data_IF_234566442301
#
_entry.id   IF_234566442301
#
_cell.length_a   1.000
_cell.length_b   1.000
_cell.length_c   1.000
_cell.angle_alpha   90.00
_cell.angle_beta   90.00
_cell.angle_gamma   90.00
#
_symmetry.space_group_name_H-M   'P 1'
#
loop_
_entity.id
_entity.type
_entity.pdbx_description
1 polymer ?
#
# COMPACT_ATOMS: atom_id res chain seq x y z
N UNK A 1 -1.59 -3.37 -8.98
CA UNK A 1 -2.08 -3.11 -7.65
C UNK A 1 -2.19 -1.84 -7.59
N UNK A 2 -1.35 -1.36 -6.75
CA UNK A 2 -1.50 -0.08 -6.70
C UNK A 2 -2.46 0.93 -7.39
N UNK A 3 -1.98 1.20 -8.46
CA UNK A 3 -2.58 2.00 -9.89
C UNK A 3 -4.21 1.59 -9.82
N UNK A 4 -4.57 0.13 -9.39
CA UNK A 4 -5.90 -0.35 -9.63
C UNK A 4 -6.74 0.10 -8.11
N UNK A 5 -5.92 -0.21 -6.98
CA UNK A 5 -6.72 0.89 -5.60
C UNK A 5 -6.56 2.09 -5.75
N UNK A 6 -5.65 2.81 -6.38
CA UNK A 6 -5.66 4.28 -6.18
C UNK A 6 -6.95 4.82 -7.34
N UNK A 7 -7.24 3.78 -8.50
CA UNK A 7 -7.99 4.02 -9.58
C UNK A 7 -9.22 4.00 -9.00
N UNK A 8 -9.70 2.82 -8.11
CA UNK A 8 -10.65 2.57 -7.51
C UNK A 8 -11.41 3.58 -6.73
N UNK A 9 -10.40 4.27 -5.71
CA UNK A 9 -10.82 5.49 -5.07
C UNK A 9 -11.19 6.46 -5.75
N UNK A 10 -10.48 7.19 -6.74
CA UNK A 10 -10.51 8.41 -7.78
C UNK A 10 -11.55 8.20 -8.94
N UNK A 11 -12.46 7.04 -8.82
CA UNK A 11 -13.48 7.04 -9.94
C UNK A 11 -14.55 6.77 -8.70
N UNK A 12 -14.76 6.62 -7.47
CA UNK A 12 -15.40 7.14 -6.59
C UNK A 12 -14.99 8.59 -5.94
N UNK A 13 -14.60 9.32 -6.85
CA UNK A 13 -14.46 10.76 -5.90
C UNK A 13 -13.50 11.28 -4.61
N UNK A 14 -13.26 10.22 -4.11
CA UNK A 14 -12.03 10.18 -3.25
C UNK A 14 -10.51 10.56 -3.82
N UNK A 15 -10.09 10.68 -2.02
CA UNK A 15 -8.68 11.09 -2.35
C UNK A 15 -7.96 9.81 -2.01
N UNK A 16 -7.04 9.88 -2.31
CA UNK A 16 -6.04 8.53 -2.17
C UNK A 16 -4.56 9.26 -1.42
N UNK A 17 -3.43 9.08 -0.97
CA UNK A 17 -2.49 8.76 -0.52
C UNK A 17 -1.20 8.03 -0.89
N UNK A 18 0.09 7.93 -1.35
CA UNK A 18 0.79 6.93 -1.54
C UNK A 18 2.06 7.70 -1.21
N UNK A 19 2.79 5.99 -0.28
CA UNK A 19 3.57 6.44 0.62
C UNK A 19 4.81 5.56 -0.51
N UNK A 20 5.74 6.39 -1.05
CA UNK A 20 6.52 5.40 -1.99
C UNK A 20 7.78 5.98 -1.75
N UNK A 21 8.78 4.91 -0.55
CA UNK A 21 9.95 5.66 -0.44
C UNK A 21 10.97 5.15 -1.57
N UNK A 22 10.68 4.05 -2.49
CA UNK A 22 11.23 3.64 -4.09
C UNK A 22 11.24 4.54 -4.74
N UNK A 23 10.58 5.54 -5.26
CA UNK A 23 9.44 5.72 -6.43
C UNK A 23 9.59 4.95 -7.28
N UNK A 24 8.78 3.58 -6.81
CA UNK A 24 8.18 2.49 -7.92
C UNK A 24 7.47 3.20 -8.63
N UNK A 25 6.40 3.88 -8.16
CA UNK A 25 5.14 4.67 -8.90
C UNK A 25 5.71 5.70 -10.30
N UNK A 26 4.95 5.26 -11.31
CA UNK A 26 4.97 5.99 -12.55
C UNK A 26 3.23 6.90 -12.61
N UNK A 27 3.72 8.15 -12.44
CA UNK A 27 2.72 8.86 -12.65
C UNK A 27 2.19 9.08 -14.18
N UNK A 28 3.03 8.76 -15.27
CA UNK A 28 3.02 8.91 -17.06
C UNK A 28 1.81 8.06 -17.06
N UNK A 29 1.55 6.91 -16.58
CA UNK A 29 0.90 5.99 -16.71
C UNK A 29 -0.45 6.31 -16.08
N UNK A 30 -0.95 7.74 -15.59
CA UNK A 30 -1.97 7.58 -15.09
C UNK A 30 -3.20 8.32 -15.78
N UNK A 31 -4.36 7.82 -15.87
CA UNK A 31 -5.61 8.26 -16.48
C UNK A 31 -5.69 9.87 -16.20
N UNK A 32 -6.15 10.76 -17.04
CA UNK A 32 -6.54 12.08 -16.52
C UNK A 32 -7.27 12.21 -15.41
N UNK A 33 -7.14 13.38 -14.49
CA UNK A 33 -7.64 14.30 -13.65
C UNK A 33 -7.40 12.99 -12.16
N UNK A 34 -6.69 11.79 -12.64
CA UNK A 34 -5.95 10.62 -11.27
C UNK A 34 -4.88 11.66 -10.19
N UNK A 35 -3.85 12.01 -11.09
CA UNK A 35 -3.00 13.19 -10.15
C UNK A 35 -3.40 13.89 -9.19
N UNK A 36 -4.50 14.92 -9.68
CA UNK A 36 -5.19 15.59 -8.84
C UNK A 36 -5.56 15.29 -7.39
N UNK A 37 -6.40 13.89 -7.60
CA UNK A 37 -6.67 13.36 -6.47
C UNK A 37 -5.71 12.64 -5.34
N UNK A 38 -4.21 12.55 -6.07
CA UNK A 38 -3.28 11.50 -5.35
C UNK A 38 -2.05 12.78 -4.77
N UNK A 39 -1.71 12.41 -3.50
CA UNK A 39 -0.97 12.87 -2.37
C UNK A 39 0.00 11.74 -2.28
N UNK A 40 1.18 12.24 -2.91
CA UNK A 40 2.07 11.35 -3.19
C UNK A 40 3.62 11.79 -2.19
N UNK A 41 3.77 10.94 -1.73
CA UNK A 41 5.05 10.97 -0.97
C UNK A 41 5.97 10.09 -0.73
N UNK A 42 7.35 10.81 -1.01
CA UNK A 42 8.71 10.30 -1.56
C UNK A 42 9.41 10.04 -0.30
N UNK A 43 9.52 9.50 0.85
CA UNK A 43 10.27 9.14 2.10
C UNK A 43 11.23 8.60 1.24
N UNK A 44 12.80 8.97 2.58
CA UNK A 44 13.65 8.49 2.06
C UNK A 44 13.93 6.56 2.67
N UNK A 45 13.31 6.64 3.59
CA UNK A 45 13.64 5.11 4.15
C UNK A 45 12.07 4.72 5.00
N UNK A 46 12.40 3.38 5.47
CA UNK A 46 10.96 2.83 6.09
C UNK A 46 10.31 3.58 7.46
N UNK A 47 11.32 4.10 7.65
CA UNK A 47 10.78 5.37 9.39
C UNK A 47 9.90 6.16 8.58
N UNK A 48 10.98 7.16 7.99
CA UNK A 48 10.03 8.44 7.38
C UNK A 48 8.79 7.57 6.49
N UNK A 49 8.78 6.20 6.06
CA UNK A 49 7.46 5.81 5.41
C UNK A 49 6.33 5.85 6.73
N UNK A 50 7.14 5.49 7.69
CA UNK A 50 5.70 4.91 9.38
C UNK A 50 5.41 6.64 9.30
N UNK A 51 6.60 7.29 9.74
CA UNK A 51 5.77 8.79 10.15
C UNK A 51 5.35 9.75 9.22
N UNK A 52 5.26 9.49 8.09
CA UNK A 52 4.22 10.14 6.98
C UNK A 52 2.80 9.30 7.31
N UNK A 53 2.73 7.52 7.30
CA UNK A 53 1.77 6.66 7.18
C UNK A 53 0.86 7.54 8.54
N UNK A 54 1.67 7.84 9.81
CA UNK A 54 1.25 8.30 10.95
C UNK A 54 0.47 9.68 11.19
N UNK A 55 0.98 10.77 10.43
CA UNK A 55 0.74 11.98 10.27
C UNK A 55 -0.47 12.15 9.11
N UNK A 56 -0.76 11.51 8.30
CA UNK A 56 -1.91 11.07 7.18
C UNK A 56 -2.95 10.83 7.59
N UNK A 57 -2.55 9.56 8.91
CA UNK A 57 -4.30 8.74 9.41
C UNK A 57 -4.63 9.55 10.25
N UNK A 58 -3.71 10.84 11.13
CA UNK A 58 -4.32 11.40 11.94
C UNK A 58 -4.79 12.49 11.94
N UNK A 59 -4.15 13.09 10.60
CA UNK A 59 -4.98 14.23 9.93
C UNK A 59 -6.23 13.76 9.24
N UNK A 60 -6.73 12.33 9.14
CA UNK A 60 -7.81 11.77 8.63
C UNK A 60 -8.97 12.45 7.65
N UNK A 61 -8.67 13.09 6.58
CA UNK A 61 -8.54 13.96 5.24
C UNK A 61 -8.68 12.53 3.97
N UNK A 62 -7.99 11.94 4.38
CA UNK A 62 -7.32 10.56 3.17
C UNK A 62 -8.35 9.28 3.52
N UNK A 63 -9.57 9.09 2.81
CA UNK A 63 -9.97 7.94 3.17
C UNK A 63 -8.87 6.48 2.68
N UNK A 64 -7.90 6.61 1.54
CA UNK A 64 -7.25 5.76 1.81
C UNK A 64 -5.54 6.48 1.60
N UNK A 65 -4.79 5.61 2.15
CA UNK A 65 -3.45 5.41 2.45
C UNK A 65 -2.35 4.66 1.65
N UNK A 66 -1.91 4.32 1.42
CA UNK A 66 -1.03 3.01 0.94
C UNK A 66 0.68 3.51 1.28
N UNK A 67 0.73 2.74 1.80
CA UNK A 67 2.25 2.89 1.51
C UNK A 67 3.11 1.02 1.48
N UNK A 68 3.75 1.99 -0.19
CA UNK A 68 4.65 0.88 -0.92
C UNK A 68 6.01 0.83 -0.57
N UNK A 69 6.28 -0.39 0.74
CA UNK A 69 7.17 -1.01 1.05
C UNK A 69 8.25 -2.48 0.20
N UNK A 70 7.72 -2.64 -1.10
CA UNK A 70 8.33 -3.49 -2.06
C UNK A 70 9.49 -3.82 -1.79
N UNK A 71 9.88 -2.53 -2.33
CA UNK A 71 11.64 -2.22 -3.20
C UNK A 71 12.36 -2.46 -1.74
N UNK A 72 12.19 -2.08 -0.01
CA UNK A 72 12.75 -2.00 0.74
C UNK A 72 13.03 -3.72 1.22
N UNK A 73 14.75 -3.45 1.61
CA UNK A 73 15.19 -4.83 2.25
C UNK A 73 14.54 -5.47 3.34
N UNK A 74 14.47 -6.65 3.61
CA UNK A 74 13.89 -7.24 4.57
C UNK A 74 14.49 -7.19 6.51
N UNK A 75 15.95 -6.70 5.88
CA UNK A 75 16.55 -6.26 7.20
C UNK A 75 15.97 -5.28 7.70
N UNK A 76 15.48 -3.86 6.75
CA UNK A 76 15.08 -2.71 7.11
C UNK A 76 13.87 -2.63 7.52
N UNK A 77 12.90 -3.75 7.20
CA UNK A 77 11.71 -3.72 7.64
C UNK A 77 11.73 -4.56 8.95
N UNK A 78 12.72 -5.52 9.22
CA UNK A 78 12.69 -6.09 10.06
C UNK A 78 13.43 -4.77 11.17
N UNK A 79 13.77 -3.83 11.15
CA UNK A 79 13.86 -2.96 12.79
C UNK A 79 12.88 -2.28 12.84
N UNK A 80 12.22 -1.55 12.40
CA UNK A 80 10.87 -1.40 12.56
C UNK A 80 10.50 -1.85 13.93
N UNK A 81 10.03 -0.92 15.02
CA UNK A 81 9.83 -1.34 16.36
C UNK A 81 8.07 -1.66 16.48
N UNK A 82 7.40 -3.28 16.57
CA UNK A 82 6.10 -3.73 16.65
C UNK A 82 5.16 -2.53 16.93
N UNK A 83 5.74 -1.80 18.12
CA UNK A 83 5.15 -0.67 18.19
C UNK A 83 4.13 0.05 17.56
N UNK A 84 5.36 0.52 16.73
CA UNK A 84 4.48 2.08 15.08
C UNK A 84 3.45 0.79 14.67
N UNK A 85 3.43 -0.16 13.65
CA UNK A 85 2.18 -1.03 13.74
C UNK A 85 1.34 -1.82 14.43
N UNK A 86 1.18 -1.43 15.70
CA UNK A 86 0.33 -1.28 16.55
C UNK A 86 -0.35 0.20 16.65
N UNK A 87 0.20 1.37 16.06
CA UNK A 87 -0.17 2.79 16.59
C UNK A 87 -1.15 2.75 15.39
N UNK A 88 0.07 2.47 14.24
CA UNK A 88 -1.05 2.51 12.73
C UNK A 88 -2.19 1.99 12.82
N UNK A 89 -2.31 0.74 13.50
CA UNK A 89 -3.56 -0.05 13.56
C UNK A 89 -4.87 0.55 14.09
N UNK A 90 -3.73 1.18 15.47
CA UNK A 90 -4.84 2.03 16.35
C UNK A 90 -5.49 3.43 15.77
N UNK A 91 -4.99 3.56 14.92
CA UNK A 91 -5.31 5.33 14.34
C UNK A 91 -6.52 4.50 13.21
N UNK A 92 -6.11 3.53 12.58
CA UNK A 92 -7.30 3.24 11.49
C UNK A 92 -8.37 3.40 11.92
N UNK A 93 -8.55 2.15 12.80
CA UNK A 93 -9.62 1.56 13.79
C UNK A 93 -9.90 2.75 14.02
N UNK A 94 -10.16 3.61 14.63
CA UNK A 94 -10.80 4.84 15.26
C UNK A 94 -11.15 6.23 13.96
N UNK A 95 -11.12 5.33 12.72
CA UNK A 95 -11.36 6.07 11.56
C UNK A 95 -11.94 5.83 10.25
N UNK A 96 -12.07 6.35 9.41
CA UNK A 96 -12.73 5.69 8.29
C UNK A 96 -11.60 5.52 7.31
N UNK A 97 -10.43 5.93 7.37
CA UNK A 97 -8.68 5.38 6.37
C UNK A 97 -9.21 4.35 6.36
N UNK A 98 -8.79 3.76 5.26
CA UNK A 98 -7.79 2.27 5.00
C UNK A 98 -6.49 2.67 5.03
N UNK A 99 -5.71 1.87 5.71
CA UNK A 99 -3.94 1.71 5.50
C UNK A 99 -4.15 0.61 4.58
N UNK A 100 -3.49 0.59 3.70
CA UNK A 100 -2.26 -0.94 2.63
C UNK A 100 -1.06 -0.31 2.96
N UNK A 101 -0.60 -1.88 3.16
CA UNK A 101 0.99 -1.60 3.39
C UNK A 101 1.32 -2.80 2.32
N UNK A 102 1.86 -2.72 1.19
CA UNK A 102 2.68 -3.55 0.40
C UNK A 102 4.14 -4.36 0.85
N UNK A 103 4.11 -5.17 0.63
CA UNK A 103 5.40 -5.73 1.54
C UNK A 103 6.21 -7.06 0.64
N UNK A 104 7.28 -7.49 0.47
CA UNK A 104 7.36 -9.04 -0.54
C UNK A 104 7.16 -9.57 0.27
N UNK A 105 7.80 -9.87 1.87
CA UNK A 105 7.20 -10.55 2.85
C UNK A 105 6.24 -10.30 3.81
N UNK A 106 5.64 -11.33 4.61
CA UNK A 106 4.95 -10.61 5.36
C UNK A 106 5.31 -9.90 6.86
N UNK A 107 5.95 -9.17 6.89
CA UNK A 107 6.81 -8.14 7.64
C UNK A 107 5.54 -7.43 8.59
N UNK A 108 4.25 -6.89 8.38
CA UNK A 108 3.37 -6.27 8.91
C UNK A 108 2.57 -7.27 9.93
N UNK A 109 2.78 -7.35 11.60
CA UNK A 109 2.41 -8.45 12.30
C UNK A 109 1.13 -8.13 13.08
N UNK A 110 0.96 -6.78 13.08
CA UNK A 110 -0.29 -6.31 13.53
C UNK A 110 -1.53 -5.79 12.24
N UNK A 111 -1.18 -6.38 11.04
CA UNK A 111 -1.98 -6.68 9.99
C UNK A 111 -3.68 -7.07 9.95
N UNK A 112 -5.15 -7.06 10.53
CA UNK A 112 -5.97 -7.51 10.61
C UNK A 112 -6.27 -8.37 9.05
N UNK A 113 -5.91 -8.14 8.23
CA UNK A 113 -6.31 -8.48 6.68
C UNK A 113 -4.94 -8.73 6.05
N UNK A 114 -4.04 -10.24 5.45
CA UNK A 114 -3.11 -10.40 4.79
C UNK A 114 -3.59 -11.15 3.62
N UNK A 115 -3.15 -10.48 2.66
CA UNK A 115 -3.36 -10.44 1.36
C UNK A 115 -1.80 -11.15 0.93
N UNK A 116 -1.85 -12.83 0.30
CA UNK A 116 -0.45 -12.99 -0.08
C UNK A 116 -0.49 -13.14 -1.42
N UNK A 117 -0.37 -12.66 -2.37
CA UNK A 117 -0.10 -12.37 -4.28
C UNK A 117 0.89 -13.38 -4.53
N UNK A 118 0.10 -14.38 -5.18
CA UNK A 118 1.40 -15.64 -5.76
C UNK A 118 1.40 -15.07 -7.01
N UNK A 119 2.48 -14.79 -7.84
CA UNK A 119 2.33 -14.19 -9.43
C UNK A 119 2.85 -15.60 -9.68
N UNK A 120 2.16 -16.60 -10.33
CA UNK A 120 2.33 -17.75 -11.01
C UNK A 120 3.59 -17.78 -12.10
N UNK A 121 4.35 -18.32 -12.20
CA UNK A 121 5.39 -18.79 -13.09
C UNK A 121 5.36 -18.93 -14.53
N UNK A 122 4.41 -18.58 -15.35
CA UNK A 122 3.77 -18.46 -16.61
C UNK A 122 3.87 -16.95 -17.13
N UNK A 123 4.07 -15.94 -16.56
CA UNK A 123 4.19 -14.54 -16.83
C UNK A 123 5.18 -13.98 -17.35
N UNK A 124 5.18 -14.49 -18.87
CA UNK A 124 6.17 -14.74 -19.47
C UNK A 124 6.15 -12.75 -19.51
N UNK A 125 6.86 -12.32 -19.56
CA UNK A 125 7.63 -10.65 -20.09
C UNK A 125 7.11 -10.26 -21.21
N UNK A 126 6.05 -10.06 -21.76
CA UNK A 126 5.71 -9.63 -22.98
C UNK A 126 4.92 -8.26 -22.80
N UNK A 127 5.50 -6.97 -22.67
CA UNK A 127 5.29 -5.92 -22.35
C UNK A 127 3.86 -5.15 -22.72
N UNK A 128 2.54 -6.02 -22.51
CA UNK A 128 1.42 -5.79 -23.06
C UNK A 128 0.50 -5.92 -21.33
N UNK A 129 1.02 -5.95 -20.25
CA UNK A 129 0.70 -6.15 -18.84
C UNK A 129 0.04 -4.79 -18.01
N UNK A 130 -0.92 -4.74 -18.14
CA UNK A 130 -1.77 -3.58 -17.61
C UNK A 130 -3.05 -4.48 -17.22
N UNK A 131 -3.79 -5.01 -18.06
CA UNK A 131 -5.33 -5.55 -17.15
C UNK A 131 -5.33 -7.01 -17.13
N UNK A 132 -4.67 -7.58 -17.43
CA UNK A 132 -4.80 -9.16 -17.79
C UNK A 132 -3.67 -9.72 -16.19
N UNK A 133 -3.00 -9.29 -15.36
CA UNK A 133 -2.04 -9.89 -15.00
C UNK A 133 -3.13 -10.60 -13.40
N UNK A 134 -4.70 -9.55 -13.48
CA UNK A 134 -5.23 -9.53 -12.21
C UNK A 134 -5.56 -11.40 -12.01
N UNK A 135 -5.77 -11.94 -13.37
CA UNK A 135 -6.56 -12.61 -13.43
C UNK A 135 -5.75 -14.64 -13.44
N UNK A 136 -4.65 -14.21 -13.31
CA UNK A 136 -3.64 -15.01 -13.00
C UNK A 136 -2.71 -15.14 -11.11
N UNK A 137 -2.95 -14.17 -10.87
CA UNK A 137 -2.36 -14.16 -9.26
C UNK A 137 -3.46 -14.86 -7.84
N UNK A 138 -2.52 -15.47 -7.79
CA UNK A 138 -3.15 -16.66 -6.86
C UNK A 138 -3.45 -15.98 -5.52
N UNK A 139 -4.59 -15.32 -4.59
CA UNK A 139 -4.80 -14.39 -3.98
C UNK A 139 -4.78 -15.63 -2.71
N UNK A 140 -4.34 -15.47 -2.00
CA UNK A 140 -4.36 -16.38 0.03
C UNK A 140 -5.38 -14.98 0.93
N UNK A 141 -6.04 -15.43 1.60
CA UNK A 141 -6.37 -14.22 2.35
C UNK A 141 -6.25 -14.49 3.45
N UNK A 142 -5.30 -14.11 4.14
CA UNK A 142 -5.64 -14.69 5.77
C UNK A 142 -5.86 -13.79 6.72
N UNK A 143 -6.96 -13.55 7.53
CA UNK A 143 -7.73 -12.47 8.23
C UNK A 143 -6.89 -13.21 9.60
N UNK A 144 -6.62 -12.44 10.67
CA UNK A 144 -5.69 -12.56 11.75
C UNK A 144 -7.69 -12.00 13.05
N UNK A 145 -7.80 -12.90 13.78
CA UNK A 145 -8.89 -12.75 14.62
C UNK A 145 -8.09 -12.15 16.18
N UNK A 146 -8.50 -10.39 15.66
CA UNK A 146 -7.98 -9.46 16.42
C UNK A 146 -8.65 -10.06 18.06
N UNK A 147 -8.49 -10.72 19.52
CA UNK A 147 -9.31 -10.77 20.17
C UNK A 147 -9.02 -9.23 20.73
#
# INVERSE_FOLDING_TARGET
MRHALIGAVVREGGFAALIDPAVGFDPCGCPEGWLERLLWVQPRDAVQSLAAADLLLRDGNLPLVLVDLMHLGRRELLRLPMAVWHRLQRLVEGSVATLVVFTREPAVESARLRLLLRVGGGLGLQGELREGLCVGLGVRVERRRVM
#
